data_IF_960350306966
#
_entry.id   IF_960350306966
#
_cell.length_a   1.000
_cell.length_b   1.000
_cell.length_c   1.000
_cell.angle_alpha   90.00
_cell.angle_beta   90.00
_cell.angle_gamma   90.00
#
_symmetry.space_group_name_H-M   'P 1'
#
loop_
_entity.id
_entity.type
_entity.pdbx_description
1 polymer ?
#
# COMPACT_ATOMS: atom_id res chain seq x y z
N UNK A 1 -4.29 7.15 19.18
CA UNK A 1 -3.22 6.55 18.39
C UNK A 1 -2.23 6.91 18.76
N UNK A 2 -0.79 6.63 18.87
CA UNK A 2 0.31 7.37 19.54
C UNK A 2 0.65 7.98 17.45
N UNK A 3 1.45 9.13 17.60
CA UNK A 3 1.46 9.51 16.14
C UNK A 3 3.02 8.91 15.56
N UNK A 4 2.77 8.31 14.52
CA UNK A 4 3.76 7.52 13.82
C UNK A 4 4.26 8.84 12.90
N UNK A 5 5.42 8.90 12.83
CA UNK A 5 6.73 9.24 12.42
C UNK A 5 7.41 8.30 11.65
N UNK A 6 7.31 7.97 10.49
CA UNK A 6 7.99 7.31 9.51
C UNK A 6 9.39 7.87 8.48
N UNK A 7 10.71 8.14 8.69
CA UNK A 7 11.70 8.45 8.12
C UNK A 7 12.77 7.46 7.30
N UNK A 8 12.84 7.95 5.89
CA UNK A 8 14.03 7.10 4.93
C UNK A 8 14.94 8.24 4.94
N UNK A 9 15.68 8.00 5.40
CA UNK A 9 17.23 8.83 5.47
C UNK A 9 18.50 8.49 4.83
N UNK A 10 18.70 9.10 3.66
CA UNK A 10 19.87 8.74 2.74
C UNK A 10 19.99 7.24 1.97
N UNK A 11 18.27 6.72 1.92
CA UNK A 11 18.40 5.47 1.57
C UNK A 11 18.62 4.84 -0.02
N UNK A 12 19.61 4.00 -0.37
CA UNK A 12 20.04 3.40 -1.98
C UNK A 12 19.53 1.96 -1.19
N UNK A 13 19.00 1.25 -2.71
CA UNK A 13 19.29 0.36 -2.82
C UNK A 13 19.52 -0.56 -3.59
N UNK A 14 20.44 -2.04 -3.68
CA UNK A 14 21.14 -2.65 -4.73
C UNK A 14 21.11 -4.05 -4.83
N UNK A 15 20.57 -4.76 -6.05
CA UNK A 15 20.60 -6.36 -5.54
C UNK A 15 22.02 -6.48 -6.79
N UNK A 16 22.61 -7.55 -6.47
CA UNK A 16 23.47 -8.56 -6.94
C UNK A 16 22.54 -9.18 -7.59
N UNK A 17 22.69 -9.63 -9.11
CA UNK A 17 22.43 -10.60 -10.35
C UNK A 17 23.24 -11.96 -10.20
N UNK A 18 22.87 -13.10 -9.50
CA UNK A 18 23.64 -14.07 -9.33
C UNK A 18 24.49 -14.54 -10.26
N UNK A 19 23.71 -14.58 -11.44
CA UNK A 19 24.35 -14.90 -12.84
C UNK A 19 25.22 -14.00 -13.37
N UNK A 20 25.33 -13.14 -14.00
CA UNK A 20 26.20 -11.98 -14.42
C UNK A 20 27.20 -11.01 -13.97
N UNK A 21 27.15 -11.26 -12.60
CA UNK A 21 28.27 -9.98 -12.06
C UNK A 21 27.90 -8.92 -12.34
N UNK A 22 26.68 -9.09 -12.36
CA UNK A 22 26.28 -6.82 -12.46
C UNK A 22 25.15 -6.80 -11.09
N UNK A 23 25.33 -5.47 -11.15
CA UNK A 23 24.68 -4.88 -9.36
C UNK A 23 23.81 -3.85 -10.40
N UNK A 24 22.40 -4.22 -10.16
CA UNK A 24 20.79 -3.23 -10.53
C UNK A 24 20.57 -2.66 -8.99
N UNK A 25 21.18 -1.27 -9.17
CA UNK A 25 20.69 0.06 -8.40
C UNK A 25 19.34 0.17 -8.57
N UNK A 26 18.64 -0.21 -7.54
CA UNK A 26 16.97 -0.04 -8.02
C UNK A 26 16.36 1.11 -6.83
N UNK A 27 17.36 1.55 -6.27
CA UNK A 27 16.64 3.03 -5.50
C UNK A 27 18.43 3.64 -5.48
N UNK A 28 18.38 4.91 -5.48
CA UNK A 28 19.41 5.90 -5.44
C UNK A 28 19.19 6.50 -3.81
N UNK A 29 19.27 7.92 -3.65
CA UNK A 29 19.64 8.39 -2.21
C UNK A 29 17.85 8.65 -2.32
N UNK A 30 17.01 8.02 -1.58
CA UNK A 30 15.69 8.68 -0.42
C UNK A 30 15.60 9.26 0.86
N UNK A 31 15.37 10.26 0.64
CA UNK A 31 14.67 11.18 2.03
C UNK A 31 13.34 11.41 1.53
N UNK A 32 12.62 10.73 2.67
CA UNK A 32 11.03 11.22 2.29
C UNK A 32 10.97 10.77 4.17
N UNK A 33 10.14 11.82 4.53
CA UNK A 33 9.55 11.65 5.84
C UNK A 33 7.95 12.16 5.62
N UNK A 34 6.90 10.64 6.66
CA UNK A 34 5.77 10.59 6.52
C UNK A 34 5.30 10.78 7.76
N UNK A 35 3.96 11.19 8.05
CA UNK A 35 3.20 10.85 9.23
C UNK A 35 1.65 10.43 9.67
N UNK A 36 1.65 10.08 10.50
CA UNK A 36 0.16 10.09 10.83
C UNK A 36 -0.81 10.91 9.84
N UNK A 37 -2.21 9.95 9.63
CA UNK A 37 -3.20 10.83 9.35
C UNK A 37 -2.74 11.29 7.65
N UNK A 38 -1.55 11.23 7.32
CA UNK A 38 -1.18 11.28 5.81
C UNK A 38 -1.65 9.41 5.23
N UNK A 39 -1.95 9.90 4.01
CA UNK A 39 -1.88 8.34 2.82
C UNK A 39 -1.43 9.08 1.91
N UNK A 40 -0.07 8.35 1.93
CA UNK A 40 0.94 8.37 0.79
C UNK A 40 0.49 7.79 -0.90
N UNK A 41 0.76 8.21 -2.02
CA UNK A 41 0.38 7.59 -3.06
C UNK A 41 2.33 7.49 -3.61
N UNK A 42 2.52 6.61 -3.78
CA UNK A 42 3.76 6.12 -4.93
C UNK A 42 3.57 6.40 -6.11
N UNK A 43 3.48 7.18 -7.23
CA UNK A 43 3.60 6.86 -8.48
C UNK A 43 4.91 6.87 -9.54
N UNK A 44 4.84 6.33 -10.71
CA UNK A 44 5.92 6.20 -11.29
C UNK A 44 6.10 5.10 -12.21
N UNK A 45 6.63 5.15 -13.62
CA UNK A 45 6.86 3.98 -14.49
C UNK A 45 7.59 2.64 -13.54
N UNK A 46 6.96 1.80 -13.94
CA UNK A 46 7.54 0.26 -14.37
C UNK A 46 9.32 -0.03 -13.65
N UNK A 47 9.38 -0.43 -12.40
CA UNK A 47 11.21 -0.54 -12.53
C UNK A 47 11.28 0.35 -11.64
N UNK A 48 11.09 1.72 -11.10
CA UNK A 48 11.51 2.62 -10.70
C UNK A 48 11.64 2.63 -9.17
N UNK A 49 11.58 1.39 -8.88
CA UNK A 49 11.89 1.08 -7.24
C UNK A 49 10.07 1.12 -5.97
N UNK A 50 9.32 1.42 -6.62
CA UNK A 50 7.97 1.63 -5.79
C UNK A 50 7.91 0.05 -4.69
N UNK A 51 7.81 -0.57 -5.28
CA UNK A 51 7.80 -1.55 -4.10
C UNK A 51 8.80 -2.05 -3.69
N UNK A 52 9.71 -1.75 -4.02
CA UNK A 52 11.19 -1.70 -3.49
C UNK A 52 11.10 -0.88 -2.34
N UNK A 53 10.34 0.26 -1.92
CA UNK A 53 10.51 1.38 -1.03
C UNK A 53 9.20 0.35 0.03
N UNK A 54 7.86 0.06 -0.63
CA UNK A 54 7.36 -0.59 0.24
C UNK A 54 7.64 -1.78 1.09
N UNK A 55 8.83 -2.91 0.26
CA UNK A 55 9.69 -3.50 1.05
C UNK A 55 10.55 -3.33 2.16
N UNK A 56 11.15 -2.28 1.71
CA UNK A 56 12.10 -1.69 2.84
C UNK A 56 11.55 -1.22 4.05
N UNK A 57 10.32 -0.63 4.09
CA UNK A 57 9.30 -0.05 4.74
C UNK A 57 8.60 -1.05 5.90
N UNK A 58 8.12 -2.35 4.67
CA UNK A 58 7.70 -3.62 5.35
C UNK A 58 8.81 -4.34 6.34
N UNK A 59 9.56 -4.25 6.01
CA UNK A 59 11.17 -4.65 7.17
C UNK A 59 11.58 -6.24 5.88
N UNK A 60 11.05 -6.64 5.05
CA UNK A 60 10.82 -7.76 4.18
C UNK A 60 12.41 -7.17 3.76
N UNK A 61 13.08 -6.52 3.44
CA UNK A 61 14.67 -6.13 2.24
C UNK A 61 14.75 -4.96 3.42
N UNK A 62 16.24 -5.30 3.63
CA UNK A 62 16.87 -3.81 4.50
C UNK A 62 17.65 -3.31 3.24
N UNK A 63 17.76 -1.63 3.81
CA UNK A 63 19.02 -1.15 2.71
C UNK A 63 20.10 -1.55 2.34
N UNK A 64 20.90 -0.95 1.48
CA UNK A 64 21.94 -0.99 1.01
C UNK A 64 22.86 -0.31 1.73
N UNK A 65 22.35 0.84 1.61
CA UNK A 65 23.21 2.17 2.48
C UNK A 65 21.67 3.33 2.94
N UNK A 66 21.62 3.82 4.02
CA UNK A 66 20.91 4.79 4.82
C UNK A 66 19.85 4.10 6.22
N UNK A 67 19.31 4.64 6.33
CA UNK A 67 18.33 3.85 7.79
C UNK A 67 16.97 3.93 7.22
N UNK A 68 16.19 3.33 7.83
CA UNK A 68 14.81 3.54 7.70
C UNK A 68 14.25 3.64 9.11
N UNK A 69 13.59 4.69 10.02
CA UNK A 69 12.97 4.37 11.52
C UNK A 69 11.82 4.86 11.60
N UNK A 70 11.15 4.60 12.59
CA UNK A 70 9.66 4.69 12.75
C UNK A 70 9.59 5.19 14.39
N UNK A 71 8.98 6.50 14.51
CA UNK A 71 9.72 6.74 15.90
C UNK A 71 11.29 6.75 16.26
N UNK A 72 11.80 7.39 15.25
CA UNK A 72 13.17 7.03 15.94
C UNK A 72 13.67 5.35 15.88
N UNK A 73 12.75 4.55 16.27
CA UNK A 73 13.33 3.46 16.10
C UNK A 73 13.51 2.33 14.77
N UNK A 74 14.82 2.16 14.62
CA UNK A 74 15.11 1.46 13.30
C UNK A 74 15.01 0.55 13.15
N UNK A 75 14.04 0.27 11.43
CA UNK A 75 13.16 -0.97 10.93
C UNK A 75 14.37 -2.33 10.63
N UNK A 76 14.40 -3.47 11.26
CA UNK A 76 15.57 -4.44 11.42
C UNK A 76 14.96 -5.28 10.97
N UNK A 77 13.43 -5.68 10.56
CA UNK A 77 12.94 -6.58 10.09
C UNK A 77 11.34 -6.61 10.42
N UNK A 78 10.50 -7.52 9.58
CA UNK A 78 8.99 -7.11 9.48
C UNK A 78 8.17 -7.52 11.29
N UNK A 79 6.99 -6.69 11.11
CA UNK A 79 6.46 -6.14 12.40
C UNK A 79 5.13 -6.19 12.03
N UNK A 80 4.44 -6.70 12.94
CA UNK A 80 2.60 -6.54 13.05
C UNK A 80 2.19 -5.32 12.90
N UNK A 81 2.77 -4.09 12.92
CA UNK A 81 2.28 -2.74 13.51
C UNK A 81 2.66 -2.21 11.84
N UNK A 82 3.12 -2.67 10.95
CA UNK A 82 3.10 -2.39 9.56
C UNK A 82 2.82 -3.58 8.94
N UNK A 83 1.51 -3.06 8.79
CA UNK A 83 0.19 -4.11 7.64
C UNK A 83 0.37 -4.05 6.36
N UNK A 84 0.69 -5.15 5.22
CA UNK A 84 0.79 -5.47 4.35
C UNK A 84 0.14 -6.17 2.89
N UNK A 85 -0.34 -5.24 2.59
CA UNK A 85 -0.99 -5.82 0.94
C UNK A 85 0.05 -6.19 -0.15
N UNK A 86 -0.16 -7.24 -0.71
CA UNK A 86 0.27 -7.56 -1.80
C UNK A 86 -0.33 -7.20 -2.63
N UNK A 87 0.47 -7.38 -4.22
CA UNK A 87 -0.06 -7.06 -5.63
C UNK A 87 -0.81 -8.58 -6.27
N UNK A 88 -0.25 -9.64 -5.39
CA UNK A 88 -1.15 -10.62 -5.05
C UNK A 88 -2.22 -11.08 -3.97
N UNK A 89 -3.01 -11.38 -4.19
CA UNK A 89 -3.60 -12.10 -2.47
C UNK A 89 -3.11 -13.20 -2.19
N UNK A 90 -1.84 -13.33 -1.17
CA UNK A 90 -0.78 -14.15 -0.39
C UNK A 90 -1.63 -15.03 0.27
N UNK A 91 -3.18 -15.50 0.42
CA UNK A 91 -3.43 -16.10 0.87
C UNK A 91 -3.28 -17.33 1.37
N UNK A 92 -3.45 -18.49 2.48
CA UNK A 92 -3.17 -19.34 2.79
C UNK A 92 -4.19 -20.38 2.46
N UNK A 93 -4.03 -21.07 1.52
CA UNK A 93 -4.99 -22.11 0.78
C UNK A 93 -5.72 -23.34 1.64
N UNK A 94 -4.97 -24.00 2.39
CA UNK A 94 -5.19 -24.70 3.54
C UNK A 94 -5.89 -23.60 4.26
N UNK A 95 -6.69 -22.62 4.62
CA UNK A 95 -7.32 -21.72 5.61
C UNK A 95 -8.61 -21.52 4.59
N UNK A 96 -9.63 -21.01 5.00
CA UNK A 96 -11.18 -20.86 5.02
C UNK A 96 -10.81 -19.59 5.03
N UNK A 97 -11.69 -18.65 4.30
CA UNK A 97 -11.73 -16.95 4.25
C UNK A 97 -12.14 -16.87 5.77
N UNK A 98 -12.76 -16.93 6.28
CA UNK A 98 -12.81 -16.60 7.74
C UNK A 98 -11.50 -16.66 8.24
N UNK A 99 -10.72 -18.48 8.92
CA UNK A 99 -9.80 -18.56 9.19
C UNK A 99 -8.48 -17.57 8.20
N UNK A 100 -8.40 -17.24 7.68
CA UNK A 100 -7.63 -16.23 6.81
C UNK A 100 -7.76 -14.64 7.35
N UNK A 101 -8.39 -14.50 7.30
CA UNK A 101 -8.92 -13.13 8.35
C UNK A 101 -8.50 -13.64 9.57
N UNK A 102 -8.66 -14.45 10.59
CA UNK A 102 -9.01 -14.02 11.36
C UNK A 102 -7.33 -14.69 12.11
N UNK A 103 -6.06 -14.75 11.13
CA UNK A 103 -5.60 -16.01 11.50
C UNK A 103 -4.19 -15.01 12.35
N UNK A 104 -4.22 -13.65 12.35
CA UNK A 104 -3.27 -12.70 13.13
C UNK A 104 -4.14 -12.93 14.28
N UNK A 105 -5.26 -12.43 14.73
CA UNK A 105 -5.56 -12.37 15.81
C UNK A 105 -5.20 -14.37 16.72
N UNK A 106 -5.58 -15.17 15.72
CA UNK A 106 -4.94 -16.48 16.36
C UNK A 106 -3.97 -16.84 16.92
N UNK A 107 -2.58 -16.24 15.83
CA UNK A 107 -1.28 -15.91 16.40
C UNK A 107 -0.70 -15.03 17.82
N UNK A 108 -1.94 -13.77 17.64
CA UNK A 108 -1.35 -13.21 19.10
C UNK A 108 -2.35 -13.88 20.10
N UNK A 109 -2.90 -15.06 20.66
CA UNK A 109 -3.76 -15.21 20.97
C UNK A 109 -5.10 -14.86 21.53
N UNK A 110 -5.49 -13.49 20.23
CA UNK A 110 -6.09 -12.34 20.54
C UNK A 110 -7.95 -12.80 19.58
N UNK A 111 -7.99 -13.90 19.66
CA UNK A 111 -9.20 -14.51 18.75
C UNK A 111 -10.59 -14.92 19.68
N UNK A 112 -10.19 -15.32 20.98
CA UNK A 112 -10.91 -15.36 21.59
C UNK A 112 -12.03 -14.18 21.87
N UNK A 113 -12.95 -13.94 22.02
CA UNK A 113 -13.60 -12.71 22.63
C UNK A 113 -13.33 -11.63 21.07
N UNK A 114 -12.65 -11.69 20.12
CA UNK A 114 -12.65 -10.82 18.97
C UNK A 114 -12.98 -11.70 17.37
N UNK A 115 -14.41 -12.52 17.73
CA UNK A 115 -14.93 -13.45 16.64
C UNK A 115 -16.40 -11.87 15.75
N UNK A 116 -16.18 -11.04 16.96
CA UNK A 116 -17.68 -10.09 16.28
C UNK A 116 -16.33 -8.92 14.89
N UNK A 117 -14.63 -9.30 15.01
CA UNK A 117 -14.35 -8.14 14.35
C UNK A 117 -14.23 -9.29 13.41
N UNK A 118 -13.99 -10.48 13.31
CA UNK A 118 -13.60 -11.08 11.70
C UNK A 118 -15.31 -11.20 11.21
N UNK A 119 -16.54 -11.51 11.59
CA UNK A 119 -17.69 -10.89 10.91
C UNK A 119 -17.83 -9.50 10.63
N UNK A 120 -17.34 -8.54 11.44
CA UNK A 120 -17.15 -7.54 10.70
C UNK A 120 -16.67 -6.96 9.31
N UNK A 121 -15.24 -7.59 9.43
CA UNK A 121 -14.44 -8.18 8.51
C UNK A 121 -15.36 -8.92 6.83
N UNK A 122 -15.61 -9.57 7.46
CA UNK A 122 -16.72 -10.56 6.39
C UNK A 122 -17.81 -9.09 5.43
N UNK A 123 -18.69 -8.76 6.84
CA UNK A 123 -19.61 -7.73 6.17
C UNK A 123 -19.22 -6.73 5.10
N UNK A 124 -17.64 -6.06 5.23
CA UNK A 124 -17.28 -5.07 5.12
C UNK A 124 -16.68 -4.83 3.61
N UNK A 125 -16.57 -6.53 3.38
CA UNK A 125 -16.24 -6.88 1.90
C UNK A 125 -17.22 -7.80 0.87
N UNK A 126 -18.55 -8.29 2.06
CA UNK A 126 -19.59 -8.49 1.35
C UNK A 126 -19.40 -9.99 0.98
N UNK A 127 -18.41 -10.87 2.10
CA UNK A 127 -18.22 -12.33 1.98
C UNK A 127 -18.85 -13.27 3.05
N UNK A 128 -19.41 -12.40 3.78
CA UNK A 128 -20.08 -13.84 4.66
C UNK A 128 -20.97 -15.21 3.81
N UNK A 129 -21.24 -15.16 3.03
CA UNK A 129 -21.85 -15.99 2.52
C UNK A 129 -20.54 -17.43 1.98
N UNK A 130 -19.83 -16.61 1.81
CA UNK A 130 -18.24 -17.24 1.46
C UNK A 130 -17.09 -18.01 2.57
N UNK A 131 -17.59 -16.94 3.70
CA UNK A 131 -16.93 -17.28 5.24
C UNK A 131 -16.34 -19.02 5.07
N UNK A 132 -16.85 -19.87 4.33
CA UNK A 132 -16.14 -21.34 5.05
C UNK A 132 -15.31 -21.83 3.61
N UNK A 133 -14.74 -21.28 2.66
CA UNK A 133 -14.49 -21.26 1.39
C UNK A 133 -13.09 -21.18 1.57
N UNK A 134 -12.45 -21.64 0.62
CA UNK A 134 -10.91 -22.01 0.54
C UNK A 134 -10.55 -21.26 -0.67
N UNK A 135 -9.29 -20.51 -0.69
CA UNK A 135 -9.06 -19.11 -1.72
C UNK A 135 -8.98 -19.50 -2.93
N UNK A 136 -9.07 -21.03 -3.40
CA UNK A 136 -9.21 -21.76 -4.54
C UNK A 136 -11.04 -21.56 -5.29
N UNK A 137 -11.55 -21.60 -4.36
CA UNK A 137 -12.92 -21.40 -4.29
C UNK A 137 -13.25 -19.75 -4.72
N UNK A 138 -12.22 -19.25 -4.65
CA UNK A 138 -13.17 -17.50 -4.60
C UNK A 138 -12.43 -16.78 -6.35
N UNK A 139 -12.66 -15.82 -6.70
CA UNK A 139 -12.30 -14.73 -7.62
C UNK A 139 -10.86 -14.05 -7.04
N UNK A 140 -10.50 -13.76 -7.93
CA UNK A 140 -9.33 -13.01 -7.72
C UNK A 140 -9.48 -11.77 -7.12
N UNK A 141 -10.60 -10.84 -7.76
CA UNK A 141 -11.28 -10.20 -6.73
C UNK A 141 -11.45 -10.41 -5.62
N UNK A 142 -12.74 -11.48 -4.78
CA UNK A 142 -12.64 -11.92 -3.89
C UNK A 142 -11.35 -12.20 -2.74
N UNK A 143 -10.53 -12.82 -3.33
CA UNK A 143 -9.71 -13.07 -2.40
C UNK A 143 -8.52 -11.73 -2.20
N UNK A 144 -8.45 -10.89 -3.06
CA UNK A 144 -8.04 -9.52 -2.91
C UNK A 144 -8.66 -8.79 -1.69
N UNK A 145 -9.77 -8.77 -1.69
CA UNK A 145 -10.73 -7.90 -0.46
C UNK A 145 -10.56 -8.75 0.71
N UNK A 146 -10.28 -10.53 0.33
CA UNK A 146 -10.02 -11.10 2.08
C UNK A 146 -8.15 -10.52 2.74
N UNK A 147 -7.64 -10.52 1.33
CA UNK A 147 -6.21 -10.32 1.75
C UNK A 147 -6.12 -8.94 2.39
N UNK A 148 -6.97 -8.04 1.92
CA UNK A 148 -7.29 -6.07 2.15
C UNK A 148 -7.49 -6.48 4.06
N UNK A 149 -8.80 -7.09 4.16
CA UNK A 149 -9.31 -7.53 5.51
C UNK A 149 -8.46 -8.00 6.42
N UNK A 150 -7.71 -8.99 5.91
CA UNK A 150 -6.50 -9.67 6.90
C UNK A 150 -5.31 -8.99 7.26
N UNK A 151 -5.09 -7.89 6.49
CA UNK A 151 -3.99 -6.60 6.75
C UNK A 151 -4.45 -5.97 7.71
N UNK A 152 -6.18 -5.39 7.45
CA UNK A 152 -6.55 -4.48 8.41
C UNK A 152 -7.20 -4.63 10.24
N UNK A 153 -7.46 -6.01 10.02
CA UNK A 153 -8.33 -6.31 11.10
C UNK A 153 -7.17 -6.72 12.60
N UNK A 154 -5.99 -5.75 12.56
CA UNK A 154 -5.02 -6.07 13.33
C UNK A 154 -4.59 -4.12 13.58
N UNK A 155 -5.13 -3.67 12.44
CA UNK A 155 -5.75 -1.95 13.13
C UNK A 155 -4.26 -1.49 13.18
N UNK A 156 -3.42 -2.18 12.16
CA UNK A 156 -1.45 -1.46 12.44
C UNK A 156 -1.71 0.02 12.11
N UNK A 157 -0.97 0.69 12.98
CA UNK A 157 -0.51 2.24 12.70
C UNK A 157 0.06 2.70 11.26
N UNK A 158 0.71 1.81 11.06
CA UNK A 158 1.17 1.93 8.74
C UNK A 158 0.17 0.81 7.89
N UNK A 159 -0.17 1.12 7.36
CA UNK A 159 -0.57 0.72 5.85
C UNK A 159 -0.21 0.66 4.92
N UNK A 160 0.21 -0.42 4.63
CA UNK A 160 1.57 -0.66 3.04
C UNK A 160 0.33 -1.57 1.68
N UNK A 161 0.09 -0.57 0.71
CA UNK A 161 -0.95 -1.23 -0.07
C UNK A 161 0.33 -1.39 -1.71
N UNK A 162 0.44 -2.86 -1.86
CA UNK A 162 1.50 -2.70 -3.15
C UNK A 162 0.20 -2.92 -4.39
N UNK A 163 -0.18 -2.05 -4.98
CA UNK A 163 -0.96 -2.11 -5.99
C UNK A 163 -2.36 -2.96 -5.91
N UNK A 164 -2.93 -2.36 -4.85
CA UNK A 164 -4.36 -3.65 -4.30
C UNK A 164 -5.20 -3.82 -4.97
N UNK A 165 -5.20 -3.71 -6.64
CA UNK A 165 -6.26 -3.67 -7.53
C UNK A 165 -6.60 -5.12 -7.79
N UNK A 166 -5.34 -5.88 -8.30
CA UNK A 166 -5.75 -7.27 -8.66
C UNK A 166 -6.42 -6.95 -10.01
N UNK A 167 -7.18 -8.22 -10.65
CA UNK A 167 -7.93 -8.88 -11.62
C UNK A 167 -9.44 -8.24 -11.31
N UNK A 168 -9.74 -6.39 -11.06
CA UNK A 168 -10.98 -5.94 -10.52
C UNK A 168 -11.57 -5.65 -11.68
N UNK A 169 -12.77 -5.65 -11.70
CA UNK A 169 -13.84 -4.91 -12.80
C UNK A 169 -13.31 -3.20 -11.93
N UNK A 170 -13.97 -2.15 -13.11
CA UNK A 170 -14.02 -0.69 -12.86
C UNK A 170 -15.03 -0.36 -11.68
N UNK A 171 -15.99 -0.59 -11.05
CA UNK A 171 -17.03 -1.09 -10.57
C UNK A 171 -16.21 -1.62 -8.86
N UNK A 172 -15.81 -2.61 -9.25
CA UNK A 172 -15.60 -3.21 -7.41
C UNK A 172 -14.30 -2.39 -6.90
N UNK A 173 -13.29 -1.61 -8.45
CA UNK A 173 -12.20 -1.50 -7.90
C UNK A 173 -12.33 0.16 -6.77
N UNK A 174 -13.74 0.77 -7.76
CA UNK A 174 -13.94 2.19 -7.23
C UNK A 174 -14.78 1.87 -5.65
N UNK A 175 -15.58 0.89 -5.72
CA UNK A 175 -16.24 0.23 -4.23
C UNK A 175 -14.99 0.08 -3.18
N UNK A 176 -13.66 -0.46 -3.67
CA UNK A 176 -12.81 -1.24 -3.01
C UNK A 176 -11.72 0.35 -2.42
N UNK A 177 -11.84 1.66 -3.12
CA UNK A 177 -10.96 2.58 -2.79
C UNK A 177 -11.88 3.61 -2.16
N UNK A 178 -13.15 3.51 -2.13
CA UNK A 178 -14.02 4.16 -1.21
C UNK A 178 -14.25 3.23 0.59
N UNK A 179 -13.73 2.35 0.47
CA UNK A 179 -13.74 1.50 1.72
C UNK A 179 -12.16 0.97 2.11
N UNK A 180 -11.17 1.28 1.79
CA UNK A 180 -10.15 1.50 2.05
C UNK A 180 -9.99 3.18 2.83
N UNK A 181 -10.43 4.26 1.95
CA UNK A 181 -10.61 5.84 2.18
C UNK A 181 -11.58 5.51 3.56
N UNK A 182 -12.71 4.96 3.35
CA UNK A 182 -13.51 5.07 4.74
C UNK A 182 -12.71 4.42 6.00
N UNK A 183 -12.08 3.25 6.06
CA UNK A 183 -11.55 3.05 7.03
C UNK A 183 -9.84 3.79 7.38
N UNK A 184 -9.52 4.17 6.30
CA UNK A 184 -8.25 5.21 6.61
C UNK A 184 -8.63 6.61 7.33
N UNK A 185 -10.03 7.13 6.97
CA UNK A 185 -10.20 8.43 7.65
C UNK A 185 -11.18 8.45 8.80
N UNK A 186 -11.07 7.39 9.59
CA UNK A 186 -11.87 6.78 10.60
C UNK A 186 -10.66 6.42 11.82
N UNK A 187 -9.64 6.21 10.98
CA UNK A 187 -8.26 5.40 11.79
C UNK A 187 -7.01 7.07 11.78
N UNK A 188 -7.31 7.10 10.87
CA UNK A 188 -5.83 7.95 10.74
C UNK A 188 -4.53 7.61 10.70
N UNK A 189 -4.46 6.60 10.06
CA UNK A 189 -3.30 5.62 10.24
C UNK A 189 -2.67 5.92 9.08
N UNK A 190 -1.09 6.04 9.44
CA UNK A 190 -0.09 6.44 7.91
C UNK A 190 -0.58 5.60 6.88
N UNK A 191 -1.46 5.88 6.18
CA UNK A 191 -0.80 4.67 4.64
C UNK A 191 -0.11 4.79 3.24
N UNK A 192 0.24 3.84 2.80
CA UNK A 192 1.36 3.79 1.75
C UNK A 192 0.86 3.04 0.85
N UNK A 193 0.47 4.11 -0.25
CA UNK A 193 0.25 2.95 -1.73
C UNK A 193 1.13 3.41 -2.74
N UNK A 194 1.44 1.94 -3.18
CA UNK A 194 1.90 1.87 -4.60
C UNK A 194 0.83 1.77 -5.57
N UNK A 195 0.69 2.86 -6.86
CA UNK A 195 -0.16 2.30 -7.77
C UNK A 195 0.79 3.13 -9.19
N UNK A 196 0.23 2.74 -10.23
CA UNK A 196 0.48 2.96 -11.60
C UNK A 196 -0.63 3.94 -12.52
N UNK A 197 -1.91 4.31 -11.74
CA UNK A 197 -2.77 5.10 -11.88
C UNK A 197 -2.52 6.27 -11.33
N UNK A 198 -2.07 7.33 -12.32
CA UNK A 198 -2.55 8.78 -11.73
C UNK A 198 -4.14 9.08 -10.98
N UNK A 199 -4.93 8.30 -11.45
CA UNK A 199 -6.42 9.19 -11.25
C UNK A 199 -6.45 8.16 -10.16
N UNK A 200 -5.99 7.12 -9.44
CA UNK A 200 -6.38 6.47 -8.30
C UNK A 200 -5.40 7.11 -6.94
N UNK A 201 -3.87 7.53 -7.71
CA UNK A 201 -2.99 8.04 -6.91
C UNK A 201 -3.38 9.70 -6.31
N UNK A 202 -4.30 10.27 -6.95
CA UNK A 202 -5.09 11.49 -6.85
C UNK A 202 -6.05 11.08 -5.85
N UNK A 203 -6.87 10.63 -6.09
CA UNK A 203 -8.10 10.22 -5.52
C UNK A 203 -8.11 10.25 -3.93
N UNK A 204 -6.94 8.74 -3.56
CA UNK A 204 -6.97 8.19 -2.62
C UNK A 204 -5.69 9.18 -1.72
N UNK A 205 -5.06 9.65 -2.46
CA UNK A 205 -3.53 10.43 -1.75
C UNK A 205 -3.83 12.05 -1.09
N UNK A 206 -3.09 11.99 -0.02
CA UNK A 206 -2.84 13.43 0.80
C UNK A 206 -1.89 13.99 0.18
N UNK A 207 -1.26 13.29 -0.43
CA UNK A 207 0.18 13.18 -1.33
C UNK A 207 0.57 12.45 -2.35
N UNK A 208 1.01 12.94 -2.98
CA UNK A 208 1.75 11.93 -4.40
C UNK A 208 2.70 12.13 -4.48
N UNK A 209 3.52 10.91 -4.48
CA UNK A 209 5.43 11.05 -4.29
C UNK A 209 5.53 10.10 -6.25
N UNK A 210 5.98 11.37 -7.24
CA UNK A 210 6.38 11.13 -7.92
C UNK A 210 7.68 10.23 -8.22
N UNK A 211 7.90 9.16 -8.76
CA UNK A 211 9.30 8.91 -8.86
C UNK A 211 9.71 8.18 -10.10
N UNK A 212 10.98 8.82 -10.40
CA UNK A 212 12.06 8.54 -11.81
C UNK A 212 12.56 7.09 -11.60
N UNK A 213 13.12 6.82 -12.72
CA UNK A 213 13.50 4.98 -12.56
C UNK A 213 15.37 5.66 -13.04
N UNK A 214 15.74 4.67 -12.73
CA UNK A 214 17.41 4.70 -12.90
C UNK A 214 18.59 5.61 -12.23
N UNK A 215 18.82 5.24 -11.09
CA UNK A 215 18.10 4.55 -10.05
C UNK A 215 16.93 5.25 -9.74
N UNK A 216 15.80 4.56 -8.91
CA UNK A 216 14.47 5.07 -8.33
C UNK A 216 14.60 6.34 -7.46
N UNK A 217 14.55 7.59 -7.88
CA UNK A 217 14.63 8.48 -6.88
C UNK A 217 12.92 8.98 -6.50
N UNK A 218 12.89 10.00 -5.92
CA UNK A 218 11.65 11.04 -5.80
C UNK A 218 11.84 12.12 -6.61
N UNK A 219 11.10 12.34 -8.07
CA UNK A 219 11.27 13.69 -8.83
C UNK A 219 10.76 14.25 -8.15
N UNK A 220 8.92 14.08 -7.21
CA UNK A 220 8.40 15.47 -6.70
C UNK A 220 7.25 14.75 -5.47
N UNK A 221 7.58 15.83 -4.83
CA UNK A 221 6.17 15.23 -3.64
C UNK A 221 5.31 16.46 -3.86
N UNK A 222 4.00 15.90 -4.04
CA UNK A 222 2.85 16.64 -4.55
C UNK A 222 1.82 16.49 -3.62
N UNK A 223 1.47 17.79 -2.77
CA UNK A 223 0.32 17.51 -1.47
C UNK A 223 -1.08 17.58 -2.21
N UNK A 224 -1.88 17.04 -2.09
CA UNK A 224 -2.97 17.03 -2.86
C UNK A 224 -4.41 17.88 -2.57
N UNK A 225 -4.82 18.97 -2.14
CA UNK A 225 -5.60 19.91 -1.62
C UNK A 225 -7.04 19.79 -2.14
N UNK A 226 -7.81 18.26 -1.97
CA UNK A 226 -8.58 18.30 -2.79
C UNK A 226 -9.58 17.53 -1.22
N UNK A 227 -10.59 18.30 -0.90
CA UNK A 227 -11.86 17.78 -0.27
C UNK A 227 -12.23 16.03 -0.43
N UNK A 228 -12.50 15.50 0.37
CA UNK A 228 -13.10 13.81 0.08
C UNK A 228 -14.97 14.18 0.10
N UNK A 229 -15.19 13.21 -0.30
CA UNK A 229 -15.12 12.65 -1.44
C UNK A 229 -14.84 13.54 -3.10
N UNK A 230 -13.79 12.75 -3.30
CA UNK A 230 -13.40 13.79 -4.55
C UNK A 230 -13.76 13.99 -6.06
N UNK A 231 -13.91 14.50 -6.58
CA UNK A 231 -14.41 14.09 -8.13
C UNK A 231 -13.64 14.56 -9.16
N UNK A 232 -13.31 13.19 -9.59
CA UNK A 232 -12.22 12.74 -10.67
C UNK A 232 -12.35 13.84 -11.42
N UNK A 233 -13.32 13.95 -12.25
CA UNK A 233 -13.75 15.00 -13.31
C UNK A 233 -14.01 16.62 -12.92
N UNK A 234 -13.40 17.19 -11.46
CA UNK A 234 -13.49 18.54 -11.38
C UNK A 234 -12.11 19.44 -11.62
N UNK A 235 -12.01 20.31 -11.91
CA UNK A 235 -10.92 21.29 -12.82
C UNK A 235 -9.62 20.52 -11.87
N UNK A 236 -9.59 21.04 -10.88
CA UNK A 236 -8.59 20.85 -9.67
C UNK A 236 -8.47 19.94 -9.60
N UNK A 237 -8.83 18.89 -10.05
CA UNK A 237 -8.38 16.72 -10.27
C UNK A 237 -7.85 17.06 -11.27
N UNK A 238 -8.45 17.49 -12.51
CA UNK A 238 -7.70 17.16 -14.06
C UNK A 238 -6.45 18.09 -14.15
N UNK A 239 -6.04 19.32 -13.21
CA UNK A 239 -5.03 20.11 -12.99
C UNK A 239 -4.17 18.95 -12.58
N UNK A 240 -4.14 18.69 -11.09
CA UNK A 240 -3.06 17.64 -10.48
C UNK A 240 -2.89 16.14 -11.65
N UNK A 241 -3.85 15.88 -12.18
CA UNK A 241 -3.59 14.79 -13.22
C UNK A 241 -2.67 15.09 -14.09
N UNK A 242 -2.80 16.47 -14.61
CA UNK A 242 -2.07 16.64 -16.32
C UNK A 242 -0.28 17.01 -15.29
N UNK A 243 -0.38 17.59 -14.34
CA UNK A 243 0.77 17.91 -13.70
C UNK A 243 1.58 17.10 -13.45
N UNK A 244 1.42 15.58 -12.87
CA UNK A 244 1.78 14.57 -12.59
C UNK A 244 2.29 13.87 -14.09
N UNK A 245 1.14 13.55 -14.65
CA UNK A 245 1.62 13.10 -15.96
C UNK A 245 2.32 13.73 -17.14
N UNK A 246 2.57 15.08 -16.28
CA UNK A 246 3.70 15.69 -17.47
C UNK A 246 4.64 15.38 -17.07
N UNK A 247 4.76 15.12 -15.65
CA UNK A 247 6.43 14.57 -14.36
C UNK A 247 6.68 13.43 -15.46
N UNK A 248 5.47 12.17 -15.32
CA UNK A 248 5.86 11.15 -15.73
C UNK A 248 6.36 10.97 -17.46
N UNK A 249 6.00 12.02 -18.12
CA UNK A 249 6.50 12.24 -19.56
C UNK A 249 4.85 11.76 -20.26
N UNK A 250 4.01 11.26 -19.85
CA UNK A 250 3.27 10.13 -20.64
C UNK A 250 2.46 11.61 -21.39
N UNK A 251 2.89 12.00 -22.64
CA UNK A 251 2.28 12.99 -23.60
C UNK A 251 3.16 13.45 -24.19
N UNK A 252 4.38 13.41 -24.09
CA UNK A 252 5.72 13.81 -25.03
C UNK A 252 5.80 13.09 -26.09
N UNK A 253 4.66 12.84 -27.15
CA UNK A 253 4.80 12.55 -28.21
C UNK A 253 5.56 13.50 -28.86
N UNK A 254 6.99 13.43 -29.56
CA UNK A 254 7.37 14.14 -30.90
C UNK A 254 6.32 14.02 -31.98
#
# INVERSE_FOLDING_TARGET
MEDVVLKLEGVSKSFAKVEKDEITHALGNIDLEMHSGEFISLVGTSGCGKSTILRLIAGLITPTVGRLTVNDKEITGPDPERGMVFQRPTLFPWLTVEKNIGFSLKMKNHLKGNEDKVDRMLRLIGLEDFKDDYPGQLSGGMAQRVALVRSLINEPPILLLDEPRGALDAFTRMNMQDEILSAWRERRQLAIMVTHDVDEAIYMGTRVIVMEANPGRIKADIPIHLDYPRNRSSAQFVEYRNQILGMLNYGAAE
#
